data_IF_557447865916
#
_entry.id   IF_557447865916
#
_cell.length_a   1.000
_cell.length_b   1.000
_cell.length_c   1.000
_cell.angle_alpha   90.00
_cell.angle_beta   90.00
_cell.angle_gamma   90.00
#
_symmetry.space_group_name_H-M   'P 1'
#
loop_
_entity.id
_entity.type
_entity.pdbx_description
1 polymer ?
#
# COMPACT_ATOMS: atom_id res chain seq x y z
N UNK A 1 -18.50 19.31 16.75
CA UNK A 1 -18.88 17.48 16.35
C UNK A 1 -18.10 17.30 15.50
N UNK A 2 -16.48 17.04 15.72
CA UNK A 2 -15.54 16.65 14.23
C UNK A 2 -14.54 15.76 15.32
N UNK A 3 -14.86 14.17 14.82
CA UNK A 3 -14.08 12.91 15.71
C UNK A 3 -14.56 12.11 15.31
N UNK A 4 -16.15 11.78 14.51
CA UNK A 4 -16.13 10.37 14.27
C UNK A 4 -16.94 9.90 13.11
N UNK A 5 -15.69 9.77 12.05
CA UNK A 5 -15.93 9.37 10.78
C UNK A 5 -14.38 8.07 10.57
N UNK A 6 -13.97 7.71 11.86
CA UNK A 6 -13.19 6.82 11.96
C UNK A 6 -14.36 5.28 11.05
N UNK A 7 -13.92 5.08 10.21
CA UNK A 7 -13.98 3.14 9.60
C UNK A 7 -14.69 2.27 10.17
N UNK A 8 -14.89 1.53 9.73
CA UNK A 8 -15.96 0.44 9.72
C UNK A 8 -15.81 -0.40 10.70
N UNK A 9 -15.77 -0.99 11.46
CA UNK A 9 -15.87 -1.58 12.82
C UNK A 9 -15.30 -2.78 12.19
N UNK A 10 -13.73 -3.79 12.34
CA UNK A 10 -13.40 -4.81 12.03
C UNK A 10 -14.37 -6.29 11.78
N UNK A 11 -15.33 -6.49 13.08
CA UNK A 11 -16.75 -7.08 12.91
C UNK A 11 -17.51 -7.23 11.95
N UNK A 12 -17.81 -6.09 11.15
CA UNK A 12 -18.06 -5.62 10.20
C UNK A 12 -17.86 -5.92 9.22
N UNK A 13 -16.67 -5.83 8.90
CA UNK A 13 -15.76 -6.74 7.68
C UNK A 13 -15.35 -7.87 7.59
N UNK A 14 -15.13 -8.19 8.61
CA UNK A 14 -15.45 -9.94 8.99
C UNK A 14 -16.99 -10.30 8.50
N UNK A 15 -17.83 -10.17 9.25
CA UNK A 15 -19.08 -10.14 8.27
C UNK A 15 -19.69 -10.38 7.12
N UNK A 16 -19.04 -9.12 6.05
CA UNK A 16 -19.62 -8.95 4.91
C UNK A 16 -18.53 -10.29 4.22
N UNK A 17 -17.12 -10.25 4.41
CA UNK A 17 -16.58 -11.32 3.89
C UNK A 17 -16.76 -12.69 3.95
N UNK A 18 -17.75 -12.98 5.30
CA UNK A 18 -17.99 -14.20 5.36
C UNK A 18 -19.51 -14.94 4.31
N UNK A 19 -19.83 -13.39 4.55
CA UNK A 19 -21.11 -13.51 3.23
C UNK A 19 -20.50 -12.94 1.82
N UNK A 20 -19.40 -13.36 1.95
CA UNK A 20 -18.49 -13.71 0.43
C UNK A 20 -18.97 -11.77 -0.43
N UNK A 21 -18.86 -11.33 0.38
CA UNK A 21 -19.09 -9.33 0.08
C UNK A 21 -17.78 -8.46 0.35
N UNK A 22 -16.69 -8.01 -0.34
CA UNK A 22 -15.70 -7.55 -0.15
C UNK A 22 -15.97 -5.92 0.13
N UNK A 23 -15.30 -5.34 1.16
CA UNK A 23 -15.38 -3.85 0.83
C UNK A 23 -14.31 -3.32 -0.37
N UNK A 24 -14.87 -2.19 -1.52
CA UNK A 24 -14.08 -1.42 -2.04
C UNK A 24 -14.85 0.44 -2.05
N UNK A 25 -13.80 0.98 -2.33
CA UNK A 25 -13.52 2.52 -2.35
C UNK A 25 -15.28 3.09 -3.21
N UNK A 26 -16.08 3.86 -3.09
CA UNK A 26 -17.32 4.20 -3.73
C UNK A 26 -16.77 5.04 -4.93
N UNK A 27 -15.80 5.82 -4.51
CA UNK A 27 -15.36 7.02 -5.06
C UNK A 27 -14.59 6.83 -6.80
N UNK A 28 -14.18 5.40 -6.67
CA UNK A 28 -13.57 4.87 -7.92
C UNK A 28 -14.30 4.18 -9.01
N UNK A 29 -15.39 4.33 -8.11
CA UNK A 29 -16.93 3.44 -8.85
C UNK A 29 -17.00 4.11 -10.36
N UNK A 30 -16.13 4.87 -10.89
CA UNK A 30 -16.58 4.66 -12.13
C UNK A 30 -15.68 3.38 -12.96
N UNK A 31 -16.10 2.11 -13.27
CA UNK A 31 -15.80 1.01 -13.57
C UNK A 31 -14.74 1.84 -15.03
N UNK A 32 -13.45 1.28 -15.06
CA UNK A 32 -13.31 0.94 -16.49
C UNK A 32 -13.58 0.94 -17.48
N UNK A 33 -13.18 2.09 -18.34
CA UNK A 33 -14.58 1.78 -19.76
C UNK A 33 -13.82 0.51 -20.10
N UNK A 34 -13.31 -0.36 -19.95
CA UNK A 34 -13.29 -1.79 -20.84
C UNK A 34 -14.32 -3.13 -20.17
N UNK A 35 -14.73 -2.25 -18.92
CA UNK A 35 -15.75 -2.83 -18.35
C UNK A 35 -17.46 -2.72 -19.11
N UNK A 36 -17.44 -1.55 -19.77
CA UNK A 36 -18.62 -1.50 -21.10
C UNK A 36 -19.09 -2.08 -21.40
N UNK A 37 -18.04 -3.13 -22.55
CA UNK A 37 -18.19 -3.61 -23.03
C UNK A 37 -18.95 -5.05 -22.51
N UNK A 38 -18.94 -5.42 -20.93
CA UNK A 38 -19.06 -6.87 -20.57
C UNK A 38 -20.57 -6.51 -20.29
N UNK A 39 -21.04 -5.01 -20.02
CA UNK A 39 -22.62 -4.83 -20.06
C UNK A 39 -23.09 -5.19 -20.96
N UNK A 40 -22.98 -5.58 -22.52
CA UNK A 40 -23.37 -6.03 -23.53
C UNK A 40 -24.12 -7.55 -23.44
N UNK A 41 -23.43 -7.90 -22.78
CA UNK A 41 -23.46 -9.59 -23.02
C UNK A 41 -24.21 -10.28 -21.55
N UNK A 42 -25.61 -10.28 -21.38
CA UNK A 42 -26.19 -11.09 -20.96
C UNK A 42 -26.49 -11.18 -19.57
N UNK A 43 -27.32 -10.26 -18.97
CA UNK A 43 -28.56 -10.68 -17.91
C UNK A 43 -27.46 -11.04 -16.28
N UNK A 44 -28.75 -10.07 -15.17
CA UNK A 44 -28.23 -10.36 -13.84
C UNK A 44 -26.97 -10.18 -13.34
N UNK A 45 -26.59 -8.90 -13.38
CA UNK A 45 -25.84 -8.79 -11.97
C UNK A 45 -26.88 -7.44 -11.35
N UNK A 46 -27.65 -8.64 -10.08
CA UNK A 46 -28.46 -7.45 -8.95
C UNK A 46 -27.19 -7.12 -7.57
N UNK A 47 -26.47 -6.41 -8.34
CA UNK A 47 -25.75 -5.79 -6.82
C UNK A 47 -26.78 -5.04 -5.68
N UNK A 48 -26.00 -6.16 -4.90
CA UNK A 48 -26.71 -5.28 -3.19
C UNK A 48 -25.63 -4.04 -2.71
N UNK A 49 -26.00 -3.40 -3.83
CA UNK A 49 -24.67 -1.76 -3.28
C UNK A 49 -25.37 -1.39 -1.81
N UNK A 50 -25.03 -1.78 -0.84
CA UNK A 50 -25.23 -1.15 0.73
C UNK A 50 -24.08 -0.07 0.42
N UNK A 51 -24.52 1.22 0.00
CA UNK A 51 -24.00 2.69 0.34
C UNK A 51 -24.14 2.63 1.68
N UNK A 52 -23.07 2.27 2.68
CA UNK A 52 -22.61 2.72 3.90
C UNK A 52 -22.49 4.34 3.89
N UNK A 53 -22.89 5.33 4.82
CA UNK A 53 -22.44 6.35 4.78
C UNK A 53 -20.94 7.06 5.01
N UNK A 54 -20.01 5.87 4.11
CA UNK A 54 -18.21 5.86 4.66
C UNK A 54 -18.04 5.66 3.23
N UNK A 55 -18.93 6.06 2.30
CA UNK A 55 -17.90 6.01 0.69
C UNK A 55 -17.39 4.63 0.38
N UNK A 56 -17.92 3.68 0.72
CA UNK A 56 -17.30 1.96 0.49
C UNK A 56 -18.73 1.40 -0.11
N UNK A 57 -18.38 0.88 -1.29
CA UNK A 57 -19.42 -0.43 -1.42
C UNK A 57 -19.05 -1.93 -1.25
N UNK A 58 -19.84 -2.39 -0.81
CA UNK A 58 -19.86 -4.30 -1.23
C UNK A 58 -19.66 -4.88 -2.52
N UNK A 59 -18.60 -5.07 -3.04
CA UNK A 59 -18.87 -5.90 -4.49
C UNK A 59 -18.80 -7.32 -3.67
N UNK A 60 -18.95 -8.65 -4.60
CA UNK A 60 -19.18 -9.77 -4.58
C UNK A 60 -17.51 -9.94 -4.67
N UNK A 61 -16.59 -10.76 -3.69
CA UNK A 61 -15.40 -11.12 -3.46
C UNK A 61 -14.62 -11.62 -5.41
N UNK A 62 -15.24 -12.09 -6.25
CA UNK A 62 -14.64 -12.10 -7.65
C UNK A 62 -14.48 -10.54 -7.99
N UNK A 63 -15.79 -9.69 -7.92
CA UNK A 63 -15.81 -8.94 -8.58
C UNK A 63 -14.85 -7.63 -7.80
N UNK A 64 -14.82 -7.36 -6.63
CA UNK A 64 -14.20 -6.62 -5.87
C UNK A 64 -12.73 -6.91 -6.23
N UNK A 65 -12.26 -8.04 -6.62
CA UNK A 65 -10.79 -8.75 -6.79
C UNK A 65 -10.36 -7.85 -8.29
N UNK A 66 -11.23 -8.81 -9.25
CA UNK A 66 -11.04 -7.49 -10.36
C UNK A 66 -11.02 -6.50 -10.28
N UNK A 67 -12.03 -5.24 -9.53
CA UNK A 67 -11.53 -4.22 -9.93
C UNK A 67 -10.35 -3.69 -9.25
N UNK A 68 -9.99 -4.08 -7.77
CA UNK A 68 -8.74 -3.59 -6.85
C UNK A 68 -7.64 -4.03 -7.95
N UNK A 69 -7.55 -5.30 -8.49
CA UNK A 69 -6.72 -5.64 -9.84
C UNK A 69 -6.38 -4.25 -10.87
N UNK A 70 -7.17 -3.83 -11.04
CA UNK A 70 -7.41 -2.93 -12.46
C UNK A 70 -7.19 -1.81 -11.54
N UNK A 71 -7.32 -1.33 -10.36
CA UNK A 71 -7.00 0.09 -9.77
C UNK A 71 -5.41 -0.13 -9.53
N UNK A 72 -5.24 -1.05 -9.22
CA UNK A 72 -3.77 -1.13 -8.57
C UNK A 72 -2.44 -1.48 -10.16
N UNK A 73 -2.97 -1.89 -11.24
CA UNK A 73 -2.30 -1.55 -12.43
C UNK A 73 -2.56 -0.18 -12.81
N UNK A 74 -3.75 0.65 -12.94
CA UNK A 74 -3.72 1.66 -13.48
C UNK A 74 -2.75 2.77 -12.50
N UNK A 75 -2.94 2.42 -10.91
CA UNK A 75 -1.69 3.37 -10.45
C UNK A 75 -0.83 3.08 -10.08
N UNK A 76 -0.32 1.58 -10.18
CA UNK A 76 1.12 1.48 -10.84
C UNK A 76 1.95 2.13 -12.17
N UNK A 77 1.26 2.11 -13.41
CA UNK A 77 0.92 2.70 -14.70
C UNK A 77 1.43 4.13 -14.36
N UNK A 78 0.42 4.74 -13.59
CA UNK A 78 0.75 6.44 -13.65
C UNK A 78 2.39 6.50 -13.13
N UNK A 79 2.68 5.63 -11.73
CA UNK A 79 3.25 5.98 -11.12
C UNK A 79 4.67 5.78 -11.38
N UNK A 80 5.08 4.96 -12.75
CA UNK A 80 5.70 4.70 -13.52
C UNK A 80 6.34 5.63 -14.30
N UNK A 81 5.01 6.42 -14.89
CA UNK A 81 5.12 7.12 -16.07
C UNK A 81 5.25 8.68 -14.93
N UNK A 82 4.83 8.80 -13.76
CA UNK A 82 5.10 10.19 -13.48
C UNK A 82 6.81 9.85 -13.18
N UNK A 83 7.26 8.91 -12.47
CA UNK A 83 8.61 8.73 -12.31
C UNK A 83 9.56 8.94 -13.88
N UNK A 84 9.12 8.67 -14.93
CA UNK A 84 9.40 8.70 -16.00
C UNK A 84 9.86 9.66 -16.63
N UNK A 85 8.43 10.55 -16.77
CA UNK A 85 8.26 12.01 -16.78
C UNK A 85 9.49 13.13 -15.89
N UNK A 86 9.98 12.68 -14.55
CA UNK A 86 10.93 13.13 -13.71
C UNK A 86 12.16 13.10 -14.19
N UNK A 87 12.64 11.63 -14.39
CA UNK A 87 13.76 11.83 -14.70
C UNK A 87 13.68 11.86 -16.34
N UNK A 88 12.78 12.48 -16.93
CA UNK A 88 13.13 13.19 -18.59
C UNK A 88 13.53 14.96 -18.11
N UNK A 89 12.70 15.26 -16.94
CA UNK A 89 13.04 16.44 -16.81
C UNK A 89 14.29 16.83 -15.95
N UNK A 90 14.82 15.59 -15.35
CA UNK A 90 15.95 15.62 -14.68
C UNK A 90 16.26 16.49 -12.98
N UNK A 91 15.00 16.72 -12.62
CA UNK A 91 14.93 18.12 -11.71
C UNK A 91 13.52 18.13 -10.89
N UNK A 92 12.54 17.97 -10.13
CA UNK A 92 11.70 19.02 -9.28
C UNK A 92 11.42 17.77 -8.44
N UNK A 93 9.76 18.24 -8.00
CA UNK A 93 8.82 17.43 -7.30
C UNK A 93 8.21 15.68 -8.31
N UNK A 94 8.03 15.03 -7.95
CA UNK A 94 7.61 13.42 -8.44
C UNK A 94 5.58 14.10 -8.51
N UNK A 95 4.93 14.68 -7.47
CA UNK A 95 4.00 15.05 -7.97
C UNK A 95 3.32 16.45 -7.68
N UNK A 96 2.53 17.20 -8.03
CA UNK A 96 2.29 18.83 -7.21
C UNK A 96 1.80 18.70 -5.84
N UNK A 97 1.43 17.74 -5.50
CA UNK A 97 0.86 18.06 -4.15
C UNK A 97 1.45 16.21 -3.49
N UNK A 98 2.43 16.43 -3.53
CA UNK A 98 3.35 15.65 -2.62
C UNK A 98 2.41 15.27 -0.84
N UNK A 99 2.41 16.14 -0.13
CA UNK A 99 1.15 16.12 0.66
C UNK A 99 0.37 15.24 1.05
N UNK A 100 -0.61 15.74 -0.36
CA UNK A 100 -2.02 15.03 -0.07
C UNK A 100 -1.99 13.68 -0.42
N UNK A 101 -0.92 13.10 -1.34
CA UNK A 101 -0.53 11.87 -1.79
C UNK A 101 -0.09 11.23 -0.90
N UNK A 102 0.75 11.85 -0.24
CA UNK A 102 1.30 11.16 1.07
C UNK A 102 0.58 10.51 2.10
N UNK A 103 -0.56 11.51 2.39
CA UNK A 103 -1.68 11.16 3.37
C UNK A 103 -2.37 10.18 2.77
N UNK A 104 -2.87 10.30 1.54
CA UNK A 104 -3.44 9.21 0.45
C UNK A 104 -3.08 7.58 0.98
N UNK A 105 -1.79 7.86 0.58
CA UNK A 105 -1.05 6.75 0.66
C UNK A 105 -0.76 5.74 1.96
N UNK A 106 -0.66 6.46 3.26
CA UNK A 106 -0.88 6.12 4.04
C UNK A 106 -2.08 5.42 5.28
N UNK A 107 -3.33 6.60 4.39
CA UNK A 107 -4.71 6.20 4.77
C UNK A 107 -4.94 4.61 3.67
N UNK A 108 -4.45 4.50 2.80
CA UNK A 108 -4.74 3.16 2.29
C UNK A 108 -3.73 2.04 2.78
N UNK A 109 -2.85 2.47 3.00
CA UNK A 109 -1.92 1.47 4.50
C UNK A 109 -2.60 0.42 5.01
N UNK A 110 -3.29 1.60 5.80
CA UNK A 110 -3.95 1.57 7.37
C UNK A 110 -5.50 0.99 6.73
N UNK A 111 -6.28 1.07 5.83
CA UNK A 111 -6.80 0.74 4.95
C UNK A 111 -6.43 -0.74 4.85
N UNK A 112 -5.29 -1.59 4.14
CA UNK A 112 -5.17 -2.59 3.86
C UNK A 112 -5.03 -3.61 4.99
N UNK A 113 -4.25 -3.00 5.48
CA UNK A 113 -3.80 -3.66 7.13
C UNK A 113 -5.00 -4.14 7.88
N UNK A 114 -6.13 -3.25 7.49
CA UNK A 114 -7.78 -3.52 8.40
C UNK A 114 -8.23 -4.93 8.14
N UNK A 115 -7.97 -5.02 6.46
CA UNK A 115 -8.79 -5.48 5.60
C UNK A 115 -8.18 -6.75 5.89
N UNK A 116 -6.82 -7.24 5.59
CA UNK A 116 -5.82 -8.57 6.14
C UNK A 116 -6.23 -8.90 7.18
N UNK A 117 -6.65 -8.09 8.31
CA UNK A 117 -6.84 -8.47 9.77
C UNK A 117 -7.87 -9.37 9.97
N UNK A 118 -9.15 -8.68 9.32
CA UNK A 118 -10.37 -9.41 8.78
C UNK A 118 -10.01 -10.93 7.74
N UNK A 119 -9.76 -10.72 7.08
CA UNK A 119 -9.40 -11.63 5.72
C UNK A 119 -8.58 -13.17 6.83
N UNK A 120 -7.37 -12.55 8.15
CA UNK A 120 -7.02 -13.47 9.09
C UNK A 120 -7.91 -14.14 9.39
N UNK A 121 -8.88 -13.27 9.98
CA UNK A 121 -10.03 -14.05 11.14
C UNK A 121 -10.88 -14.64 10.11
N UNK A 122 -11.89 -14.58 8.77
CA UNK A 122 -12.47 -14.99 8.59
C UNK A 122 -11.52 -16.75 7.82
N UNK A 123 -10.43 -16.40 7.47
CA UNK A 123 -9.53 -17.59 7.32
C UNK A 123 -9.02 -18.54 8.79
N UNK A 124 -9.60 -18.16 9.44
CA UNK A 124 -9.39 -19.34 10.75
C UNK A 124 -10.00 -20.52 10.53
N UNK A 125 -9.25 -21.49 11.49
CA UNK A 125 -9.92 -23.38 10.93
C UNK A 125 -11.89 -22.90 11.43
N UNK A 126 -11.66 -22.26 12.76
CA UNK A 126 -13.15 -21.52 13.87
C UNK A 126 -14.36 -21.69 12.50
N UNK A 127 -13.82 -20.29 11.86
CA UNK A 127 -14.87 -19.67 11.40
C UNK A 127 -15.19 -20.21 10.05
N UNK A 128 -13.95 -20.69 9.15
CA UNK A 128 -14.10 -21.41 8.27
C UNK A 128 -15.43 -22.61 8.31
N UNK A 129 -15.24 -23.93 9.20
CA UNK A 129 -15.53 -24.71 9.84
C UNK A 129 -17.10 -24.38 10.27
N UNK A 130 -17.27 -23.59 10.87
CA UNK A 130 -18.65 -23.15 11.36
C UNK A 130 -19.82 -22.22 9.62
N UNK A 131 -19.35 -21.81 9.23
CA UNK A 131 -19.85 -21.12 8.01
C UNK A 131 -19.88 -21.89 6.61
N UNK A 132 -18.64 -22.86 6.31
CA UNK A 132 -18.81 -23.50 5.76
C UNK A 132 -18.43 -24.77 5.80
N UNK A 133 -19.10 -25.60 5.73
CA UNK A 133 -19.46 -27.08 6.32
C UNK A 133 -18.81 -28.09 5.91
N UNK A 134 -19.45 -28.02 4.32
CA UNK A 134 -18.88 -28.41 3.45
C UNK A 134 -18.01 -28.16 3.02
N UNK A 135 -17.01 -29.64 2.94
CA UNK A 135 -15.44 -29.36 2.52
C UNK A 135 -14.76 -28.31 0.94
N UNK A 136 -15.79 -28.90 0.11
CA UNK A 136 -15.61 -28.31 -1.62
C UNK A 136 -15.93 -26.92 -1.23
N UNK A 137 -17.23 -26.66 -0.67
CA UNK A 137 -17.83 -25.32 -0.73
C UNK A 137 -16.44 -24.45 -0.23
N UNK A 138 -15.94 -24.95 1.15
CA UNK A 138 -14.65 -24.29 1.98
C UNK A 138 -13.42 -23.74 1.09
N UNK A 139 -13.27 -24.85 0.59
CA UNK A 139 -11.90 -24.69 -0.82
C UNK A 139 -12.24 -23.78 -1.81
N UNK A 140 -13.30 -23.78 -2.03
CA UNK A 140 -13.87 -22.49 -3.66
C UNK A 140 -13.54 -21.02 -2.57
N UNK A 141 -14.69 -21.11 -1.31
CA UNK A 141 -14.23 -19.94 -0.98
C UNK A 141 -12.79 -19.43 0.02
N UNK A 142 -12.14 -20.04 0.39
CA UNK A 142 -10.55 -20.01 0.61
C UNK A 142 -10.07 -19.51 -0.69
N UNK A 143 -10.14 -19.94 -1.73
CA UNK A 143 -9.66 -19.83 -2.98
C UNK A 143 -9.32 -18.01 -3.20
N UNK A 144 -10.51 -17.97 -3.59
CA UNK A 144 -11.51 -16.85 -3.46
C UNK A 144 -10.89 -15.77 -2.56
N UNK A 145 -10.81 -15.80 -1.27
CA UNK A 145 -10.47 -15.19 -0.18
C UNK A 145 -9.36 -14.75 0.03
N UNK A 146 -8.32 -15.62 -0.39
CA UNK A 146 -6.51 -15.63 -0.86
C UNK A 146 -6.31 -14.89 -2.01
N UNK A 147 -7.51 -15.03 -3.11
CA UNK A 147 -6.99 -14.18 -4.15
C UNK A 147 -7.69 -12.72 -4.07
N UNK A 148 -8.66 -12.07 -3.47
CA UNK A 148 -9.02 -11.13 -2.76
C UNK A 148 -7.78 -10.32 -2.02
N UNK A 149 -7.03 -11.41 -1.07
CA UNK A 149 -6.32 -11.01 -0.07
C UNK A 149 -4.85 -10.67 -0.92
N UNK A 150 -4.51 -10.84 -1.72
CA UNK A 150 -3.67 -10.58 -2.93
C UNK A 150 -3.54 -9.45 -3.36
N UNK A 151 -4.86 -9.21 -3.62
CA UNK A 151 -4.94 -7.98 -4.70
C UNK A 151 -4.86 -6.67 -3.64
N UNK A 152 -5.43 -6.87 -2.07
CA UNK A 152 -5.40 -5.91 -1.69
C UNK A 152 -3.15 -6.19 -0.82
N UNK A 153 -2.75 -6.95 -0.86
CA UNK A 153 -1.62 -6.78 -0.37
C UNK A 153 -0.69 -5.90 -1.53
N UNK A 154 -0.91 -5.68 -3.14
CA UNK A 154 -0.77 -5.43 -4.18
C UNK A 154 -0.79 -3.75 -4.29
N UNK A 155 -2.22 -3.40 -3.35
CA UNK A 155 -2.70 -2.23 -3.00
C UNK A 155 -1.51 -1.93 -1.62
N UNK A 156 -1.88 -2.18 -1.12
CA UNK A 156 -0.82 -1.83 0.18
C UNK A 156 1.07 -1.57 -0.80
N UNK A 157 1.47 -2.47 -1.17
CA UNK A 157 2.98 -2.48 -2.10
C UNK A 157 2.86 -1.03 -2.95
N UNK A 158 1.89 -1.05 -3.42
CA UNK A 158 1.63 0.10 -4.71
C UNK A 158 1.63 1.23 -3.97
N UNK A 159 1.14 1.33 -2.63
CA UNK A 159 1.39 2.55 -1.66
C UNK A 159 2.69 2.80 -0.93
N UNK A 160 2.90 1.83 -0.39
CA UNK A 160 4.17 1.72 -0.27
C UNK A 160 5.44 2.51 -1.19
N UNK A 161 5.38 2.12 -2.64
CA UNK A 161 6.49 2.33 -3.79
C UNK A 161 5.86 3.79 -3.88
N UNK A 162 4.82 4.64 -3.73
CA UNK A 162 4.65 5.59 -3.87
C UNK A 162 5.14 6.44 -3.19
N UNK A 163 4.95 6.05 -1.81
CA UNK A 163 5.52 7.01 -0.84
C UNK A 163 7.39 6.91 -1.31
N UNK A 164 8.01 5.72 -1.20
CA UNK A 164 9.05 5.75 -1.34
C UNK A 164 9.92 6.30 -2.86
N UNK A 165 8.64 6.58 -3.44
CA UNK A 165 9.18 7.68 -5.13
C UNK A 165 9.26 8.85 -4.89
N UNK A 166 8.07 9.40 -3.88
CA UNK A 166 8.06 10.57 -3.36
C UNK A 166 9.71 10.85 -2.46
N UNK A 167 10.05 9.83 -1.57
CA UNK A 167 11.14 10.32 -0.36
C UNK A 167 12.43 10.52 -1.41
N UNK A 168 12.35 9.17 -2.33
CA UNK A 168 13.26 9.50 -3.69
C UNK A 168 13.93 10.36 -4.08
N UNK A 169 12.18 11.33 -4.65
CA UNK A 169 12.40 12.47 -5.08
C UNK A 169 13.11 13.47 -4.63
N UNK A 170 13.22 14.06 -3.39
CA UNK A 170 13.28 14.64 -2.11
C UNK A 170 14.82 14.95 -2.39
N UNK A 171 15.65 16.22 -2.51
CA UNK A 171 17.36 16.37 -2.63
C UNK A 171 17.93 15.63 -1.22
N UNK A 172 18.70 14.99 -1.64
CA UNK A 172 19.52 14.60 -0.54
C UNK A 172 19.52 15.60 0.63
N UNK A 173 19.38 14.95 1.63
CA UNK A 173 20.08 15.76 2.52
C UNK A 173 21.46 16.02 2.73
N UNK A 174 22.24 17.21 3.17
CA UNK A 174 23.43 18.07 3.20
C UNK A 174 24.26 16.97 4.15
N UNK A 175 24.78 16.29 3.89
CA UNK A 175 26.07 15.31 4.11
C UNK A 175 26.92 15.84 5.12
N UNK A 176 27.60 16.90 4.61
CA UNK A 176 28.34 17.99 5.42
C UNK A 176 27.30 18.33 5.98
N UNK A 177 27.88 18.34 7.30
CA UNK A 177 27.31 18.76 8.70
C UNK A 177 28.95 19.47 9.04
N UNK A 178 29.25 20.56 8.75
CA UNK A 178 30.29 21.63 9.20
C UNK A 178 30.63 21.53 11.00
N UNK A 179 29.96 21.32 11.74
CA UNK A 179 29.81 21.08 13.05
C UNK A 179 30.22 20.09 13.93
N UNK A 180 30.01 18.72 12.83
CA UNK A 180 31.27 16.95 13.09
C UNK A 180 31.93 17.10 12.53
N UNK A 181 33.24 18.24 11.92
CA UNK A 181 34.37 17.70 11.50
C UNK A 181 35.28 17.59 12.52
N UNK A 182 36.22 16.88 12.72
CA UNK A 182 37.10 16.26 13.88
C UNK A 182 38.29 17.35 13.55
N UNK A 183 38.23 17.80 14.39
CA UNK A 183 39.14 19.22 14.09
C UNK A 183 40.69 18.10 14.01
N UNK A 184 41.59 19.29 12.90
CA UNK A 184 42.97 18.91 12.95
C UNK A 184 43.86 18.15 13.87
N UNK A 185 43.11 18.25 15.35
CA UNK A 185 44.28 17.85 16.45
C UNK A 185 43.70 16.41 16.52
N UNK A 186 42.02 15.92 16.39
CA UNK A 186 41.64 14.70 16.09
C UNK A 186 42.10 13.90 15.27
N UNK A 187 42.05 14.37 13.80
CA UNK A 187 42.34 13.44 12.77
C UNK A 187 43.77 13.01 12.86
N UNK A 188 44.76 14.24 13.23
CA UNK A 188 45.97 13.36 14.02
C UNK A 188 46.47 12.66 14.74
N UNK A 189 45.46 12.60 16.11
CA UNK A 189 44.86 11.31 17.35
C UNK A 189 44.24 10.14 16.96
N UNK A 190 43.78 10.37 15.55
CA UNK A 190 42.99 9.51 15.01
C UNK A 190 43.94 8.65 14.17
N UNK A 191 45.11 9.48 12.81
CA UNK A 191 45.99 8.34 12.11
C UNK A 191 46.92 7.72 13.60
N UNK A 192 47.40 8.98 14.26
CA UNK A 192 48.41 7.93 15.13
C UNK A 192 48.37 6.73 15.67
N UNK A 193 46.66 7.26 16.22
CA UNK A 193 45.94 5.61 16.91
C UNK A 193 45.98 4.51 15.63
N UNK A 194 45.61 4.66 14.46
CA UNK A 194 45.81 3.60 13.19
C UNK A 194 46.82 2.92 13.27
N UNK A 195 48.21 4.14 13.19
CA UNK A 195 49.53 3.29 12.70
C UNK A 195 49.54 2.79 13.68
N UNK A 196 49.69 2.75 15.07
CA UNK A 196 49.91 2.06 15.98
C UNK A 196 49.23 0.51 16.01
N UNK A 197 48.31 0.75 15.85
CA UNK A 197 47.09 -0.29 15.39
C UNK A 197 47.94 -1.34 14.53
N UNK A 198 48.35 -0.60 13.32
CA UNK A 198 49.30 -1.48 12.28
C UNK A 198 50.08 -1.74 12.44
N UNK A 199 51.02 -1.26 13.73
CA UNK A 199 52.37 -1.57 13.93
C UNK A 199 53.43 -0.72 13.18
N UNK A 200 52.95 0.46 12.74
CA UNK A 200 53.75 1.25 11.40
C UNK A 200 53.97 2.22 12.69
N UNK A 201 55.24 2.80 11.92
CA UNK A 201 56.26 4.23 13.04
C UNK A 201 55.20 5.16 12.63
N UNK A 202 55.32 6.00 13.62
CA UNK A 202 54.29 7.18 13.44
C UNK A 202 54.68 7.99 12.43
N UNK A 203 53.42 8.73 12.04
CA UNK A 203 53.75 9.53 10.33
C UNK A 203 54.10 10.82 11.34
N UNK A 204 55.19 11.90 10.62
CA UNK A 204 55.48 12.91 11.05
C UNK A 204 54.01 13.92 9.70
N UNK A 205 53.68 14.80 10.97
CA UNK A 205 52.45 15.55 10.77
C UNK A 205 53.12 17.09 10.24
N UNK A 206 53.03 17.82 9.15
CA UNK A 206 53.82 19.15 8.59
C UNK A 206 52.62 19.92 9.15
#
# INVERSE_FOLDING_TARGET
MKRQVKTMALPAMTAALLASLAPVPAKSTVLPMTVVEIQKSAGLISTLTFNLKDEQVFLPLSEATAYLQSLNEYTRKSLSEAIAHRVAKGSGELFSNSVRIRKLANDNIEYCMRIKEAIRIVLSSDNLSKNFPDPSQREIFRVNIVKFGRAIADSEYTACDILSAIEQSLPPTKTYHPDNLPTSREVKLMILAEHKNLGLSEPEFL
#
